data_IF_071360640848
#
_entry.id   IF_071360640848
#
_cell.length_a   1.000
_cell.length_b   1.000
_cell.length_c   1.000
_cell.angle_alpha   90.00
_cell.angle_beta   90.00
_cell.angle_gamma   90.00
#
_symmetry.space_group_name_H-M   'P 1'
#
loop_
_entity.id
_entity.type
_entity.pdbx_description
1 polymer ?
#
# COMPACT_ATOMS: atom_id res chain seq x y z
N UNK A 1 -11.16 -18.66 19.88
CA UNK A 1 -10.91 -18.21 19.04
C UNK A 1 -10.76 -17.14 18.79
N UNK A 2 -10.11 -15.68 18.66
CA UNK A 2 -10.72 -14.97 17.66
C UNK A 2 -10.68 -14.57 16.47
N UNK A 3 -11.80 -13.83 16.34
CA UNK A 3 -11.97 -13.97 14.73
C UNK A 3 -11.34 -12.71 13.89
N UNK A 4 -10.47 -13.17 12.67
CA UNK A 4 -10.01 -12.23 11.88
C UNK A 4 -10.84 -11.44 10.84
N UNK A 5 -10.48 -10.19 11.01
CA UNK A 5 -11.46 -9.29 10.06
C UNK A 5 -10.89 -8.10 8.79
N UNK A 6 -11.13 -8.42 7.27
CA UNK A 6 -10.88 -7.06 6.72
C UNK A 6 -11.59 -6.16 6.74
N UNK A 7 -11.23 -4.80 7.17
CA UNK A 7 -12.13 -3.71 7.64
C UNK A 7 -12.19 -2.65 6.45
N UNK A 8 -10.78 -2.63 5.49
CA UNK A 8 -10.57 -1.94 4.46
C UNK A 8 -9.63 -2.31 3.26
N UNK A 9 -9.95 -1.85 1.89
CA UNK A 9 -8.82 -2.34 0.72
C UNK A 9 -9.00 -0.96 -0.20
N UNK A 10 -7.37 -1.21 -0.80
CA UNK A 10 -7.22 -0.11 -1.51
C UNK A 10 -6.46 -0.38 -2.19
N UNK A 11 -6.19 -0.09 -3.63
CA UNK A 11 -4.50 -0.36 -4.67
C UNK A 11 -4.74 0.88 -5.01
N UNK A 12 -3.24 0.65 -5.63
CA UNK A 12 -3.06 2.19 -7.10
C UNK A 12 -3.38 1.66 -8.25
N UNK A 13 -3.66 2.50 -9.22
CA UNK A 13 -4.18 1.76 -10.71
C UNK A 13 -2.62 0.61 -11.09
N UNK A 14 -2.92 -0.01 -12.12
CA UNK A 14 -1.91 -0.73 -12.98
C UNK A 14 -1.49 0.14 -13.81
N UNK A 15 -0.05 1.06 -14.09
CA UNK A 15 0.45 1.35 -15.04
C UNK A 15 1.06 0.29 -16.22
N UNK A 16 0.99 0.81 -17.49
CA UNK A 16 1.56 0.54 -18.27
C UNK A 16 3.75 0.24 -17.96
N UNK A 17 4.44 -0.55 -18.56
CA UNK A 17 5.78 -0.22 -18.44
C UNK A 17 6.13 1.34 -19.11
N UNK A 18 7.10 1.79 -18.41
CA UNK A 18 7.41 3.15 -18.90
C UNK A 18 6.50 4.16 -18.74
N UNK A 19 4.91 3.99 -18.50
CA UNK A 19 3.55 5.11 -18.61
C UNK A 19 3.79 5.42 -17.57
N UNK A 20 2.36 5.86 -17.11
CA UNK A 20 2.26 7.35 -16.19
C UNK A 20 2.27 7.27 -14.69
N UNK A 21 2.89 5.71 -14.45
CA UNK A 21 3.44 5.29 -12.87
C UNK A 21 4.84 5.70 -12.63
N UNK A 22 5.80 6.01 -14.22
CA UNK A 22 7.40 5.94 -13.70
C UNK A 22 8.01 6.61 -12.96
N UNK A 23 7.32 7.71 -12.97
CA UNK A 23 7.74 8.67 -11.96
C UNK A 23 8.10 8.64 -10.40
N UNK A 24 7.09 7.81 -10.11
CA UNK A 24 6.89 7.26 -8.73
C UNK A 24 7.74 6.24 -8.52
N UNK A 25 8.74 6.03 -7.44
CA UNK A 25 9.33 4.79 -6.58
C UNK A 25 8.29 3.61 -6.14
N UNK A 26 8.36 2.38 -6.50
CA UNK A 26 8.11 1.28 -5.74
C UNK A 26 6.85 1.63 -4.48
N UNK A 27 8.23 2.13 -3.53
CA UNK A 27 8.07 2.45 -1.65
C UNK A 27 6.75 3.39 -1.85
N UNK A 28 6.42 4.33 -3.19
CA UNK A 28 5.56 5.67 -2.31
C UNK A 28 4.44 4.77 -3.39
N UNK A 29 4.30 3.80 -4.35
CA UNK A 29 2.84 3.22 -4.59
C UNK A 29 2.39 2.57 -4.03
N UNK A 30 3.20 1.81 -3.14
CA UNK A 30 2.75 0.71 -1.88
C UNK A 30 2.28 1.67 -0.75
N UNK A 31 3.00 2.66 -0.08
CA UNK A 31 2.90 3.78 0.93
C UNK A 31 1.25 4.42 0.69
N UNK A 32 1.31 4.56 -0.71
CA UNK A 32 0.11 5.22 -1.19
C UNK A 32 -1.44 4.50 -1.21
N UNK A 33 -1.13 2.99 -1.69
CA UNK A 33 -2.15 2.04 -1.24
C UNK A 33 -2.78 2.13 -0.06
N UNK A 34 -1.71 1.80 1.04
CA UNK A 34 -1.52 1.87 2.58
C UNK A 34 -2.62 2.68 3.43
N UNK A 35 -1.60 4.07 3.02
CA UNK A 35 -2.51 5.24 3.83
C UNK A 35 -4.15 5.37 2.92
N UNK A 36 -4.23 5.21 1.84
CA UNK A 36 -6.04 4.89 1.62
C UNK A 36 -6.57 4.15 1.92
N UNK A 37 -5.98 2.61 2.56
CA UNK A 37 -6.74 1.77 3.14
C UNK A 37 -7.27 2.22 4.54
N UNK A 38 -6.07 2.64 5.32
CA UNK A 38 -5.79 3.44 6.72
C UNK A 38 -7.59 4.32 6.48
N UNK A 39 -7.07 5.50 5.82
CA UNK A 39 -8.02 6.31 5.93
C UNK A 39 -9.42 6.16 5.56
N UNK A 40 -9.72 4.42 4.73
CA UNK A 40 -10.90 4.45 4.31
C UNK A 40 -11.51 3.63 6.02
N UNK A 41 -11.04 2.89 6.38
CA UNK A 41 -11.24 2.20 7.99
C UNK A 41 -11.55 3.61 8.53
N UNK A 42 -10.81 4.27 8.61
CA UNK A 42 -11.14 5.53 9.19
C UNK A 42 -11.02 5.44 10.74
N UNK A 43 -9.44 4.61 11.03
CA UNK A 43 -8.68 4.59 12.17
C UNK A 43 -8.02 5.78 12.44
N UNK A 44 -7.29 5.64 13.40
CA UNK A 44 -5.84 6.58 14.30
C UNK A 44 -4.83 5.42 13.90
N UNK A 45 -3.84 7.04 13.48
CA UNK A 45 -2.59 5.66 12.51
C UNK A 45 -1.82 5.20 14.13
N UNK A 46 -2.16 5.36 15.29
CA UNK A 46 -1.63 5.15 16.39
C UNK A 46 -2.03 3.97 16.94
N UNK A 47 -3.13 3.27 16.28
CA UNK A 47 -3.68 2.03 16.69
C UNK A 47 -2.98 0.74 16.02
N UNK A 48 -1.91 1.24 14.33
CA UNK A 48 -1.51 0.26 13.81
C UNK A 48 -0.25 -0.57 14.38
N UNK A 49 -0.21 -1.34 14.63
CA UNK A 49 0.59 -2.12 15.23
C UNK A 49 1.77 -2.44 14.47
N UNK A 50 1.42 -3.14 13.05
CA UNK A 50 2.33 -3.54 12.16
C UNK A 50 2.05 -3.36 10.71
N UNK A 51 2.77 -3.04 9.89
CA UNK A 51 2.52 -2.85 8.52
C UNK A 51 3.61 -4.07 7.49
N UNK A 52 2.89 -4.76 6.80
CA UNK A 52 3.78 -5.87 6.07
C UNK A 52 3.67 -5.45 4.52
N UNK A 53 5.03 -5.16 3.35
CA UNK A 53 4.47 -4.91 2.20
C UNK A 53 5.33 -5.68 1.66
N UNK A 54 5.17 -6.50 0.79
CA UNK A 54 5.93 -7.59 -0.14
C UNK A 54 6.06 -6.48 -1.49
N UNK A 55 7.77 -6.46 -1.90
CA UNK A 55 7.91 -6.24 -3.36
C UNK A 55 9.06 -7.11 -3.66
N UNK A 56 9.43 -7.67 -4.86
CA UNK A 56 9.61 -8.32 -5.79
C UNK A 56 11.44 -8.10 -5.65
N UNK A 57 10.98 -7.14 -6.35
CA UNK A 57 12.56 -6.43 -7.11
C UNK A 57 12.86 -5.18 -6.31
N UNK A 58 13.42 -5.19 -5.08
CA UNK A 58 14.24 -4.13 -4.51
C UNK A 58 15.39 -3.56 -5.11
N UNK A 59 15.86 -3.97 -6.08
CA UNK A 59 17.39 -3.23 -6.95
C UNK A 59 16.38 -2.33 -8.16
N UNK A 60 16.49 -1.07 -7.92
CA UNK A 60 16.15 0.15 -8.91
C UNK A 60 14.66 -0.03 -8.71
N UNK A 61 14.10 -0.15 -7.48
CA UNK A 61 12.90 0.36 -7.04
C UNK A 61 11.98 2.04 -7.75
N UNK A 62 12.03 1.93 -9.19
CA UNK A 62 11.44 2.76 -9.37
C UNK A 62 13.78 4.45 -9.71
#
# INVERSE_FOLDING_TARGET
>A
MVQSVIVSAARTPFGKFGGALKPLKATQLGGIAIQEAVKRARIPDSIIDYVIMGQVLQGGCG
#
